data_IF_126434378440
#
_entry.id   IF_126434378440
#
_cell.length_a   1.000
_cell.length_b   1.000
_cell.length_c   1.000
_cell.angle_alpha   90.00
_cell.angle_beta   90.00
_cell.angle_gamma   90.00
#
_symmetry.space_group_name_H-M   'P 1'
#
loop_
_entity.id
_entity.type
_entity.pdbx_description
1 polymer ?
#
# COMPACT_ATOMS: atom_id res chain seq x y z
N UNK A 1 -18.75 9.99 14.89
CA UNK A 1 -17.72 9.88 13.91
C UNK A 1 -16.47 8.99 14.21
N UNK A 2 -17.20 8.18 13.88
CA UNK A 2 -15.97 6.98 14.92
C UNK A 2 -15.24 5.72 14.11
N UNK A 3 -16.22 5.35 12.76
CA UNK A 3 -15.95 3.80 12.00
C UNK A 3 -15.05 3.94 11.24
N UNK A 4 -14.59 5.18 10.16
CA UNK A 4 -14.10 5.34 8.85
C UNK A 4 -12.75 5.14 9.33
N UNK A 5 -12.12 5.99 9.78
CA UNK A 5 -10.49 5.60 10.31
C UNK A 5 -9.91 4.22 10.94
N UNK A 6 -10.97 3.54 11.50
CA UNK A 6 -10.81 1.81 11.43
C UNK A 6 -10.43 1.42 10.55
N UNK A 7 -11.14 1.67 9.43
CA UNK A 7 -10.88 0.97 8.49
C UNK A 7 -9.73 0.93 7.19
N UNK A 8 -9.02 2.06 7.26
CA UNK A 8 -8.10 2.50 6.82
C UNK A 8 -6.71 1.86 7.16
N UNK A 9 -6.84 1.68 8.10
CA UNK A 9 -5.49 0.64 8.97
C UNK A 9 -5.85 -0.66 8.53
N UNK A 10 -6.39 -1.05 8.69
CA UNK A 10 -6.98 -2.62 7.93
C UNK A 10 -5.89 -3.03 6.38
N UNK A 11 -5.97 -2.18 5.57
CA UNK A 11 -5.09 -2.20 4.47
C UNK A 11 -4.06 -2.76 4.50
N UNK A 12 -3.46 -3.94 3.86
CA UNK A 12 -1.77 -4.07 3.78
C UNK A 12 -0.76 -2.81 4.05
N UNK A 13 -0.01 -3.07 5.22
CA UNK A 13 1.20 -2.65 5.70
C UNK A 13 2.49 -2.65 5.18
N UNK A 14 3.23 -1.97 4.39
CA UNK A 14 4.46 -2.57 4.17
C UNK A 14 5.53 -1.65 4.79
N UNK A 15 6.57 -2.01 5.82
CA UNK A 15 7.73 -1.09 6.27
C UNK A 15 8.90 -1.34 5.15
N UNK A 16 9.08 0.39 4.97
CA UNK A 16 10.13 0.64 4.19
C UNK A 16 10.76 1.14 4.92
N UNK A 17 12.52 0.76 5.07
CA UNK A 17 13.43 1.68 5.70
C UNK A 17 14.33 2.11 4.83
N UNK A 18 14.45 2.93 4.78
CA UNK A 18 15.23 4.35 3.97
C UNK A 18 16.53 4.65 4.48
N UNK A 19 17.81 3.95 4.65
CA UNK A 19 19.31 4.50 5.07
C UNK A 19 20.02 5.10 4.06
N UNK A 20 19.40 5.89 3.30
CA UNK A 20 19.64 6.96 2.30
C UNK A 20 19.03 8.01 1.71
N UNK A 21 18.99 9.76 1.66
CA UNK A 21 18.17 9.97 1.01
C UNK A 21 18.24 9.80 -0.66
N UNK A 22 17.30 9.68 -1.43
CA UNK A 22 16.85 9.40 -2.53
C UNK A 22 15.83 9.35 -3.57
N UNK A 23 15.82 8.81 -4.25
CA UNK A 23 14.51 8.47 -5.05
C UNK A 23 13.79 6.95 -4.71
N UNK A 24 12.33 7.03 -4.39
CA UNK A 24 11.81 5.66 -4.46
C UNK A 24 10.32 6.11 -5.20
N UNK A 25 10.53 5.01 -6.41
CA UNK A 25 9.24 4.84 -6.90
C UNK A 25 8.43 3.64 -6.68
N UNK A 26 6.68 4.06 -6.46
CA UNK A 26 6.21 2.67 -6.04
C UNK A 26 5.10 2.80 -7.25
N UNK A 27 4.77 1.36 -7.75
CA UNK A 27 3.99 1.07 -8.87
C UNK A 27 3.00 0.45 -7.38
N UNK A 28 1.43 0.17 -7.88
CA UNK A 28 0.36 -0.41 -7.30
C UNK A 28 -0.27 -0.88 -8.68
N UNK A 29 -0.45 -2.43 -8.96
CA UNK A 29 -1.26 -2.71 -9.74
C UNK A 29 -2.27 -3.87 -9.50
N UNK A 30 -3.40 -3.72 -9.81
CA UNK A 30 -4.53 -4.47 -9.27
C UNK A 30 -4.47 -5.20 -10.49
N UNK A 31 -4.69 -6.46 -10.44
CA UNK A 31 -5.16 -8.21 -10.73
C UNK A 31 -6.52 -7.95 -11.65
N UNK A 32 -6.55 -8.27 -12.75
CA UNK A 32 -7.31 -8.84 -13.41
C UNK A 32 -8.25 -9.56 -13.27
N UNK A 33 -9.36 -9.72 -12.88
CA UNK A 33 -10.21 -10.95 -12.21
C UNK A 33 -10.51 -12.07 -13.47
N UNK A 34 -10.77 -11.32 -14.63
CA UNK A 34 -11.77 -11.97 -15.79
C UNK A 34 -10.19 -11.62 -17.03
N UNK A 35 -8.44 -11.32 -16.69
CA UNK A 35 -8.22 -11.91 -17.65
C UNK A 35 -8.05 -12.10 -19.10
N UNK A 36 -8.42 -12.03 -20.19
CA UNK A 36 -8.68 -12.37 -21.33
C UNK A 36 -9.93 -12.95 -21.52
N UNK A 37 -11.23 -12.68 -20.62
CA UNK A 37 -12.46 -12.56 -20.98
C UNK A 37 -12.92 -11.73 -21.71
N UNK A 38 -14.35 -11.62 -22.46
CA UNK A 38 -14.77 -10.33 -23.11
C UNK A 38 -15.43 -9.38 -22.28
N UNK A 39 -15.92 -9.68 -21.47
CA UNK A 39 -16.69 -9.15 -20.14
C UNK A 39 -15.33 -8.41 -19.06
N UNK A 40 -14.64 -7.41 -19.04
CA UNK A 40 -14.01 -6.59 -17.87
C UNK A 40 -15.14 -5.66 -17.24
N UNK A 41 -15.21 -6.14 -15.97
CA UNK A 41 -15.85 -5.14 -14.90
C UNK A 41 -14.44 -4.14 -14.66
N UNK A 42 -15.29 -3.49 -14.10
CA UNK A 42 -15.21 -1.86 -13.95
C UNK A 42 -13.41 -2.14 -13.39
N UNK A 43 -12.05 -1.20 -13.48
CA UNK A 43 -11.23 -1.50 -11.78
C UNK A 43 -11.47 -0.54 -10.67
N UNK A 44 -11.51 -0.72 -9.86
CA UNK A 44 -11.29 -0.43 -8.09
C UNK A 44 -10.45 1.04 -8.60
N UNK A 45 -11.35 2.02 -7.75
CA UNK A 45 -10.30 3.06 -7.58
C UNK A 45 -9.39 2.61 -6.46
N UNK A 46 -7.78 2.98 -7.08
CA UNK A 46 -7.18 3.09 -6.01
C UNK A 46 -5.72 3.80 -5.81
N UNK A 47 -5.23 3.69 -4.96
CA UNK A 47 -4.16 4.59 -4.41
C UNK A 47 -3.11 3.80 -3.12
N UNK A 48 -2.44 4.78 -3.27
CA UNK A 48 -1.02 4.63 -2.11
C UNK A 48 -0.69 5.73 -1.27
N UNK A 49 -0.91 5.43 0.10
CA UNK A 49 -0.38 6.34 0.92
C UNK A 49 0.68 5.92 1.87
N UNK A 50 1.81 6.68 1.85
CA UNK A 50 2.78 6.83 2.71
C UNK A 50 2.81 7.39 4.07
N UNK A 51 3.44 7.50 5.26
CA UNK A 51 3.68 7.60 6.69
C UNK A 51 5.01 7.57 6.83
N UNK A 52 5.06 8.82 7.52
CA UNK A 52 6.27 8.47 8.43
C UNK A 52 6.71 8.22 9.37
N UNK A 53 7.05 7.17 10.22
CA UNK A 53 6.72 6.38 10.98
C UNK A 53 7.93 6.86 12.41
N UNK A 54 8.17 6.56 13.88
CA UNK A 54 9.08 6.41 13.99
C UNK A 54 10.38 5.13 14.03
N UNK A 55 11.48 5.35 14.23
CA UNK A 55 12.51 4.40 13.91
C UNK A 55 12.65 3.18 14.69
N UNK A 56 11.88 3.18 15.83
CA UNK A 56 11.87 1.83 16.31
C UNK A 56 10.53 0.92 16.36
N UNK A 57 9.72 1.59 15.02
CA UNK A 57 8.11 0.93 14.68
C UNK A 57 8.61 -0.16 14.17
N UNK A 58 7.93 -1.56 14.58
CA UNK A 58 8.08 -2.99 14.12
C UNK A 58 6.70 -3.47 13.91
N UNK A 59 5.81 -2.83 14.23
CA UNK A 59 4.53 -3.21 13.61
C UNK A 59 3.49 -2.28 13.27
N UNK A 60 2.08 -2.77 13.00
CA UNK A 60 1.49 -2.13 12.18
C UNK A 60 1.32 -0.97 12.75
N UNK A 61 0.27 0.34 11.81
CA UNK A 61 -0.05 1.13 12.45
C UNK A 61 -1.65 1.08 12.66
N UNK A 62 -2.78 1.57 13.75
CA UNK A 62 -4.07 1.37 13.91
C UNK A 62 -4.74 2.55 14.29
N UNK A 63 -4.32 3.83 13.33
CA UNK A 63 -4.03 4.60 13.37
C UNK A 63 -3.63 5.83 12.09
N UNK A 64 -5.00 6.36 11.51
CA UNK A 64 -3.92 7.23 10.18
C UNK A 64 -3.53 8.41 10.70
N UNK A 65 -1.98 8.53 10.07
CA UNK A 65 -1.12 9.94 10.35
C UNK A 65 -1.38 10.78 9.25
N UNK A 66 -0.42 11.75 9.78
CA UNK A 66 -0.17 12.60 8.39
C UNK A 66 0.78 12.01 7.58
N UNK A 67 -0.07 11.73 6.61
CA UNK A 67 0.91 11.14 5.25
C UNK A 67 2.14 11.65 4.32
N UNK A 68 3.10 11.39 4.61
CA UNK A 68 4.48 11.51 4.01
C UNK A 68 3.98 11.80 2.37
N UNK A 69 3.47 11.31 1.87
CA UNK A 69 3.16 11.49 0.38
C UNK A 69 1.88 10.47 0.10
N UNK A 70 1.06 10.85 -0.66
CA UNK A 70 -0.19 10.10 -1.41
C UNK A 70 -0.04 10.28 -3.16
N UNK A 71 -0.45 9.08 -3.39
CA UNK A 71 -0.62 9.26 -5.37
C UNK A 71 -2.04 9.77 -5.23
N UNK A 72 -2.18 10.28 -6.51
CA UNK A 72 -3.47 10.29 -7.28
C UNK A 72 -4.47 9.12 -7.15
N UNK A 73 -5.63 9.04 -6.86
CA UNK A 73 -6.66 7.84 -6.61
C UNK A 73 -7.21 7.68 -7.84
N UNK A 74 -7.24 6.54 -8.52
CA UNK A 74 -7.80 6.29 -10.14
C UNK A 74 -8.33 4.76 -10.28
N UNK A 75 -9.30 5.03 -11.52
CA UNK A 75 -10.43 3.66 -11.44
C UNK A 75 -8.79 3.32 -12.72
N UNK A 76 -7.61 2.55 -12.46
CA UNK A 76 -6.94 2.58 -13.67
C UNK A 76 -6.30 0.48 -13.68
N UNK A 77 -5.67 0.48 -13.96
CA UNK A 77 -5.16 -0.87 -13.91
C UNK A 77 -3.62 -0.68 -12.78
N UNK A 78 -3.31 0.46 -12.95
CA UNK A 78 -1.91 0.35 -12.32
C UNK A 78 -1.99 2.03 -11.96
N UNK A 79 -1.52 2.30 -11.07
CA UNK A 79 -1.01 3.97 -10.27
C UNK A 79 0.19 3.87 -9.95
N UNK A 80 1.18 5.10 -9.89
CA UNK A 80 2.61 5.74 -9.76
C UNK A 80 2.48 6.28 -8.72
N UNK A 81 3.16 6.85 -7.64
CA UNK A 81 3.71 7.29 -6.69
C UNK A 81 4.94 7.27 -6.84
N UNK A 82 5.45 8.65 -7.70
CA UNK A 82 7.05 8.60 -7.41
C UNK A 82 7.52 10.07 -6.04
N UNK A 83 8.48 9.19 -5.28
CA UNK A 83 9.21 10.05 -4.07
C UNK A 83 10.81 10.41 -4.61
N UNK A 84 10.60 11.79 -4.72
CA UNK A 84 12.07 12.18 -5.63
C UNK A 84 13.05 12.95 -4.36
N UNK A 85 12.84 13.30 -3.04
CA UNK A 85 13.59 13.73 -2.43
C UNK A 85 12.97 13.00 -0.92
N UNK A 86 13.05 11.41 -0.90
CA UNK A 86 12.77 10.71 0.21
C UNK A 86 13.63 11.10 1.50
N UNK A 87 13.57 11.61 2.59
CA UNK A 87 14.96 11.70 3.85
C UNK A 87 15.11 10.39 3.93
N UNK A 88 15.97 10.27 4.54
CA UNK A 88 16.13 9.13 5.80
C UNK A 88 15.44 8.77 6.63
N UNK A 89 14.30 8.09 7.03
CA UNK A 89 13.60 7.52 8.09
C UNK A 89 13.07 6.38 8.32
N UNK A 90 12.10 5.48 8.58
CA UNK A 90 11.14 4.49 8.49
C UNK A 90 10.10 5.25 8.06
N UNK A 91 9.41 4.20 7.01
CA UNK A 91 8.02 4.71 6.48
C UNK A 91 6.66 3.57 6.10
N UNK A 92 5.60 3.68 6.64
CA UNK A 92 4.65 2.54 5.92
C UNK A 92 4.11 2.99 5.04
N UNK A 93 4.11 2.06 3.84
CA UNK A 93 3.49 2.33 2.45
C UNK A 93 2.21 1.36 2.33
N UNK A 94 0.50 2.15 2.45
CA UNK A 94 -0.45 1.38 2.08
C UNK A 94 -0.90 1.22 0.80
N UNK A 95 -1.13 0.16 -0.05
CA UNK A 95 -2.15 0.02 -0.57
C UNK A 95 -3.34 0.34 -0.55
N UNK A 96 -4.53 1.02 -1.35
CA UNK A 96 -5.74 1.58 -0.50
C UNK A 96 -6.79 1.09 -1.33
N UNK A 97 -8.05 0.91 -1.70
CA UNK A 97 -8.85 1.64 -2.28
C UNK A 97 -9.34 2.88 -1.96
N UNK A 98 -10.27 3.87 -2.67
CA UNK A 98 -10.76 5.11 -2.29
C UNK A 98 -12.02 4.81 -1.64
N UNK A 99 -12.80 4.16 -1.81
CA UNK A 99 -14.42 3.17 -1.18
C UNK A 99 -13.73 2.00 0.03
N UNK A 100 -14.53 2.40 1.64
CA UNK A 100 -14.30 0.97 2.38
C UNK A 100 -15.18 -0.17 1.74
N UNK A 101 -14.26 -1.27 1.92
CA UNK A 101 -14.98 -2.66 1.56
C UNK A 101 -15.22 -3.12 0.26
N UNK A 102 -14.12 -2.53 -1.07
CA UNK A 102 -13.52 -2.68 -1.58
C UNK A 102 -12.46 -3.63 -1.90
N UNK A 103 -12.20 -4.97 -2.82
CA UNK A 103 -11.30 -5.18 -2.78
C UNK A 103 -10.62 -5.67 -3.80
N UNK A 104 -9.55 -6.09 -4.33
CA UNK A 104 -9.05 -6.45 -5.48
C UNK A 104 -7.92 -7.00 -5.11
N UNK A 105 -6.95 -8.09 -5.66
CA UNK A 105 -5.48 -8.45 -6.02
C UNK A 105 -4.90 -7.75 -6.56
N UNK A 106 -3.41 -7.60 -5.80
CA UNK A 106 -2.57 -6.18 -6.39
C UNK A 106 -1.46 -6.77 -6.28
N UNK A 107 -0.66 -6.47 -6.73
CA UNK A 107 1.25 -6.05 -6.91
C UNK A 107 1.64 -4.86 -6.23
N UNK A 108 2.78 -4.83 -5.35
CA UNK A 108 3.16 -3.65 -5.14
C UNK A 108 4.61 -4.12 -5.59
N UNK A 109 5.24 -2.81 -6.24
CA UNK A 109 6.46 -2.67 -6.66
C UNK A 109 7.15 -1.74 -6.43
N UNK A 110 8.38 -1.92 -5.66
CA UNK A 110 9.01 -0.62 -5.38
C UNK A 110 9.93 -0.70 -5.85
N UNK A 111 10.94 0.42 -6.72
CA UNK A 111 12.09 0.35 -7.24
C UNK A 111 12.67 2.07 -6.59
N UNK A 112 13.95 1.39 -6.46
CA UNK A 112 14.84 2.85 -5.99
C UNK A 112 16.40 2.63 -5.98
N UNK A 113 16.71 3.92 -6.57
CA UNK A 113 18.06 4.07 -6.80
C UNK A 113 19.23 3.59 -5.67
N UNK A 114 18.41 3.05 -3.80
CA UNK A 114 19.28 2.62 -2.97
C UNK A 114 18.79 1.29 -2.84
N UNK A 115 19.42 0.91 -1.66
CA UNK A 115 19.11 -0.69 -0.84
C UNK A 115 17.77 -0.54 -0.22
N UNK A 116 16.73 -0.52 -0.47
CA UNK A 116 15.19 -0.58 0.53
C UNK A 116 15.27 -2.10 1.31
N UNK A 117 14.56 -2.18 2.57
CA UNK A 117 14.54 -3.26 3.16
C UNK A 117 13.11 -3.36 3.54
N UNK A 118 12.09 -3.61 2.46
CA UNK A 118 10.68 -3.44 2.34
C UNK A 118 10.07 -5.26 3.68
N UNK A 119 9.13 -4.86 4.67
CA UNK A 119 8.83 -5.90 4.87
C UNK A 119 7.07 -5.47 5.56
N UNK A 120 6.60 -6.99 5.20
CA UNK A 120 5.08 -7.08 4.98
C UNK A 120 4.58 -6.65 6.81
N UNK A 121 3.71 -6.01 7.16
CA UNK A 121 3.21 -5.80 8.77
C UNK A 121 1.82 -6.71 8.50
N UNK A 122 1.80 -7.73 8.13
CA UNK A 122 0.55 -8.53 8.20
C UNK A 122 0.56 -8.83 9.62
N UNK A 123 -0.84 -8.78 9.65
CA UNK A 123 -2.44 -9.35 10.95
C UNK A 123 -1.37 -10.87 11.34
N UNK A 124 -1.10 -10.90 12.99
CA UNK A 124 -1.25 -12.66 13.04
C UNK A 124 -2.41 -13.34 12.49
N UNK A 125 -1.93 -14.35 11.58
CA UNK A 125 -3.30 -14.89 11.47
C UNK A 125 -3.87 -14.45 9.48
N UNK A 126 -3.24 -13.66 8.97
CA UNK A 126 -3.35 -13.58 7.39
C UNK A 126 -2.83 -14.37 6.67
N UNK A 127 -2.50 -15.39 6.97
CA UNK A 127 -1.43 -16.50 5.80
C UNK A 127 -2.85 -17.53 6.41
N UNK A 128 -3.95 -17.51 7.00
CA UNK A 128 -5.17 -18.85 6.47
C UNK A 128 -6.46 -18.14 5.77
N UNK A 129 -6.51 -17.90 5.23
CA UNK A 129 -7.49 -17.94 4.28
C UNK A 129 -7.31 -19.05 3.09
N UNK A 130 -6.78 -19.34 2.70
CA UNK A 130 -6.51 -20.79 2.06
C UNK A 130 -6.71 -21.89 2.52
N UNK A 131 -7.79 -21.91 3.29
CA UNK A 131 -8.71 -23.69 3.46
C UNK A 131 -9.67 -23.50 3.94
N UNK A 132 -10.68 -23.53 2.74
CA UNK A 132 -12.14 -24.08 3.38
C UNK A 132 -12.46 -24.76 2.34
N UNK A 133 -13.03 -25.76 2.63
CA UNK A 133 -13.55 -26.61 1.71
C UNK A 133 -14.03 -26.14 0.71
#
# INVERSE_FOLDING_TARGET
>A
MGAIQATFCNNPQFLLDVSEPGEIMLALTQSEANEGMKKRDPYVTIGIHVMRVEKNRVHRVHQAMTPAATSDYASARSIFLHLRDIPVGRYIVLPTTFAPREQSAFMLRIYSNHKVHPRALLEVGSFLLWLQQ
#
